data_IF_517063708616
#
_entry.id   IF_517063708616
#
_cell.length_a   1.000
_cell.length_b   1.000
_cell.length_c   1.000
_cell.angle_alpha   90.00
_cell.angle_beta   90.00
_cell.angle_gamma   90.00
#
_symmetry.space_group_name_H-M   'P 1'
#
loop_
_entity.id
_entity.type
_entity.pdbx_description
1 polymer ?
#
# COMPACT_ATOMS: atom_id res chain seq x y z
N UNK A 1 9.48 -20.94 -22.56
CA UNK A 1 9.27 -19.56 -21.76
C UNK A 1 10.70 -18.46 -22.11
N UNK A 2 10.09 -17.34 -22.18
CA UNK A 2 11.45 -15.95 -22.72
C UNK A 2 12.29 -16.00 -21.68
N UNK A 3 13.74 -15.98 -22.27
CA UNK A 3 15.07 -16.41 -20.98
C UNK A 3 14.81 -14.50 -20.70
N UNK A 4 14.11 -14.08 -20.12
CA UNK A 4 14.45 -12.58 -20.06
C UNK A 4 15.32 -12.79 -18.29
N UNK A 5 16.43 -11.86 -18.51
CA UNK A 5 16.52 -12.04 -16.83
C UNK A 5 16.25 -12.02 -15.35
N UNK A 6 15.08 -12.03 -15.50
CA UNK A 6 14.39 -12.26 -14.50
C UNK A 6 13.65 -13.65 -13.99
N UNK A 7 13.47 -14.78 -15.20
CA UNK A 7 13.46 -15.81 -15.21
C UNK A 7 13.46 -16.46 -13.57
N UNK A 8 14.76 -16.36 -12.88
CA UNK A 8 14.99 -17.26 -11.69
C UNK A 8 14.36 -16.41 -10.55
N UNK A 9 13.72 -14.90 -10.77
CA UNK A 9 12.80 -14.59 -9.95
C UNK A 9 11.52 -14.81 -9.75
N UNK A 10 11.04 -15.33 -10.88
CA UNK A 10 9.45 -15.49 -11.35
C UNK A 10 9.70 -17.52 -10.62
N UNK A 11 10.20 -17.82 -11.01
CA UNK A 11 10.48 -18.80 -10.06
C UNK A 11 10.36 -19.21 -8.96
N UNK A 12 11.11 -18.38 -8.35
CA UNK A 12 11.02 -18.15 -6.77
C UNK A 12 9.65 -17.20 -6.20
N UNK A 13 9.20 -16.20 -7.16
CA UNK A 13 7.88 -15.88 -6.74
C UNK A 13 6.83 -16.48 -6.80
N UNK A 14 6.44 -17.50 -7.50
CA UNK A 14 5.60 -18.72 -8.39
C UNK A 14 5.70 -19.77 -7.05
N UNK A 15 6.98 -20.15 -6.58
CA UNK A 15 7.03 -21.01 -5.74
C UNK A 15 6.85 -20.76 -4.33
N UNK A 16 6.88 -19.48 -3.71
CA UNK A 16 6.56 -18.49 -2.90
C UNK A 16 5.32 -18.33 -3.01
N UNK A 17 4.33 -18.33 -4.15
CA UNK A 17 3.01 -18.22 -4.01
C UNK A 17 2.01 -19.36 -3.69
N UNK A 18 2.82 -20.65 -4.10
CA UNK A 18 2.19 -21.63 -4.16
C UNK A 18 2.32 -22.31 -2.64
N UNK A 19 3.74 -22.35 -2.15
CA UNK A 19 3.63 -22.54 -0.73
C UNK A 19 2.66 -22.10 0.40
N UNK A 20 1.91 -20.43 -0.08
CA UNK A 20 1.20 -19.80 0.40
C UNK A 20 0.17 -19.79 0.60
N UNK A 21 -0.24 -20.76 -1.15
CA UNK A 21 -1.97 -20.94 -1.65
C UNK A 21 -2.15 -22.33 -0.60
N UNK A 22 -0.97 -23.26 -0.10
CA UNK A 22 -1.28 -24.51 0.40
C UNK A 22 -1.03 -24.29 2.17
N UNK A 23 -1.23 -22.92 2.31
CA UNK A 23 -0.74 -22.64 3.91
C UNK A 23 -0.02 -23.00 4.79
N UNK A 24 1.19 -22.98 4.12
CA UNK A 24 2.46 -23.37 4.48
C UNK A 24 3.11 -22.13 4.64
N UNK A 25 4.03 -21.99 5.95
CA UNK A 25 4.94 -20.35 6.11
C UNK A 25 5.63 -20.12 5.23
N UNK A 26 5.41 -19.16 5.53
CA UNK A 26 5.95 -18.13 3.79
C UNK A 26 7.49 -18.40 3.83
N UNK A 27 8.64 -18.48 3.16
CA UNK A 27 10.03 -17.95 3.46
C UNK A 27 10.13 -16.89 3.80
N UNK A 28 11.31 -16.52 4.01
CA UNK A 28 11.78 -14.19 3.85
C UNK A 28 11.83 -14.22 2.44
N UNK A 29 10.71 -13.48 2.45
CA UNK A 29 10.61 -13.00 0.70
C UNK A 29 11.91 -12.60 0.25
N UNK A 30 12.07 -12.81 -0.75
CA UNK A 30 13.11 -11.92 -1.71
C UNK A 30 12.85 -10.38 -1.82
N UNK A 31 13.79 -9.47 -1.16
CA UNK A 31 14.02 -8.30 -0.78
C UNK A 31 14.23 -7.32 -2.50
N UNK A 32 14.29 -8.64 -3.42
CA UNK A 32 14.54 -7.80 -4.70
C UNK A 32 13.53 -7.95 -5.51
N UNK A 33 12.34 -8.40 -4.90
CA UNK A 33 10.52 -8.65 -5.45
C UNK A 33 9.53 -8.62 -4.26
N UNK A 34 10.08 -8.37 -3.22
CA UNK A 34 9.15 -8.26 -1.96
C UNK A 34 9.42 -6.79 -1.45
N UNK A 35 8.02 -5.84 -1.44
CA UNK A 35 7.97 -4.78 -1.05
C UNK A 35 8.69 -4.57 0.87
N UNK A 36 9.84 -3.63 0.69
CA UNK A 36 10.15 -3.88 2.39
C UNK A 36 9.12 -3.70 3.67
N UNK A 37 9.49 -4.05 5.12
CA UNK A 37 8.58 -3.45 5.89
C UNK A 37 7.70 -2.44 5.97
N UNK A 38 8.67 -1.12 6.15
CA UNK A 38 7.97 0.20 5.87
C UNK A 38 7.38 0.00 4.91
N UNK A 39 7.62 -0.61 3.25
CA UNK A 39 6.48 -0.43 1.63
C UNK A 39 5.40 -0.58 2.34
N UNK A 40 5.18 -2.11 2.60
CA UNK A 40 4.28 -2.68 3.23
C UNK A 40 3.08 -2.16 4.32
N UNK A 41 3.85 -1.60 5.25
CA UNK A 41 3.09 -0.79 5.99
C UNK A 41 2.17 0.31 5.49
N UNK A 42 3.16 0.89 4.94
CA UNK A 42 2.51 2.23 4.13
C UNK A 42 1.08 1.51 3.36
N UNK A 43 1.53 0.62 2.64
CA UNK A 43 0.29 0.36 1.44
C UNK A 43 -0.68 -0.49 2.03
N UNK A 44 -0.55 -1.30 3.26
CA UNK A 44 -1.47 -1.63 4.44
C UNK A 44 -2.46 -0.12 4.57
N UNK A 45 -1.70 0.49 5.46
CA UNK A 45 -2.67 1.82 5.76
C UNK A 45 -3.27 2.77 5.00
N UNK A 46 -2.67 2.59 3.24
CA UNK A 46 -3.90 2.89 2.82
C UNK A 46 -4.88 2.46 1.79
N UNK A 47 -4.92 1.24 1.70
CA UNK A 47 -5.80 0.21 2.24
C UNK A 47 -6.55 0.18 2.71
N UNK A 48 -6.46 0.22 4.08
CA UNK A 48 -7.38 0.89 5.07
C UNK A 48 -8.11 2.05 5.29
N UNK A 49 -7.53 2.99 4.50
CA UNK A 49 -8.33 4.28 4.39
C UNK A 49 -8.74 4.16 3.86
N UNK A 50 -8.65 3.72 2.14
CA UNK A 50 -9.45 3.06 1.45
C UNK A 50 -10.68 2.41 1.32
N UNK A 51 -10.17 0.91 2.48
CA UNK A 51 -11.81 0.41 2.66
C UNK A 51 -12.81 1.14 3.70
N UNK A 52 -12.79 2.53 4.69
CA UNK A 52 -12.86 3.17 5.36
C UNK A 52 -13.72 4.46 4.60
N UNK A 53 -13.16 4.24 3.51
CA UNK A 53 -13.74 5.32 2.58
C UNK A 53 -14.71 4.69 2.09
N UNK A 54 -14.44 3.41 1.33
CA UNK A 54 -16.00 3.10 0.54
C UNK A 54 -16.85 2.40 1.33
N UNK A 55 -16.53 1.86 3.20
CA UNK A 55 -17.72 1.54 3.71
C UNK A 55 -17.95 3.25 4.22
N UNK A 56 -18.11 4.39 3.48
CA UNK A 56 -19.30 5.11 3.65
C UNK A 56 -18.23 6.78 4.92
N UNK A 57 -17.45 5.98 5.00
CA UNK A 57 -16.32 6.82 6.60
C UNK A 57 -16.50 8.24 5.77
N UNK A 58 -16.97 9.51 6.56
CA UNK A 58 -15.93 10.91 6.62
C UNK A 58 -14.99 11.21 6.54
N UNK A 59 -14.33 12.29 5.39
CA UNK A 59 -12.90 12.42 5.84
C UNK A 59 -12.52 12.50 7.22
N UNK A 60 -13.56 13.21 7.78
CA UNK A 60 -13.15 13.63 9.66
C UNK A 60 -12.35 12.19 10.37
N UNK A 61 -13.90 11.10 10.12
CA UNK A 61 -14.12 9.73 10.56
C UNK A 61 -12.57 8.83 10.29
N UNK A 62 -11.91 9.10 9.30
CA UNK A 62 -10.99 8.50 8.76
C UNK A 62 -9.88 9.30 9.44
N UNK A 63 -9.59 10.88 9.39
CA UNK A 63 -8.52 10.79 9.92
C UNK A 63 -8.15 10.80 11.67
N UNK A 64 -8.98 10.73 12.34
CA UNK A 64 -9.13 10.56 13.91
C UNK A 64 -9.72 8.31 13.90
N UNK A 65 -9.87 8.37 13.19
CA UNK A 65 -9.88 6.37 13.42
C UNK A 65 -8.48 5.76 12.78
N UNK A 66 -7.73 6.00 11.73
CA UNK A 66 -7.13 5.47 11.12
C UNK A 66 -5.30 5.92 11.24
N UNK A 67 -5.71 7.60 11.15
CA UNK A 67 -3.92 8.16 10.73
C UNK A 67 -3.98 8.69 12.09
N UNK A 68 -4.69 9.31 12.74
CA UNK A 68 -4.70 10.16 13.79
C UNK A 68 -4.76 9.33 15.04
N UNK A 69 -5.08 8.12 15.98
CA UNK A 69 -6.10 7.88 16.43
C UNK A 69 -5.78 8.29 18.09
N UNK A 70 -4.82 8.76 18.06
CA UNK A 70 -4.04 8.95 19.76
C UNK A 70 -4.33 10.20 20.01
N UNK A 71 -4.91 11.23 18.84
CA UNK A 71 -5.30 12.64 18.76
C UNK A 71 -6.68 13.04 19.13
N UNK A 72 -7.00 13.86 19.42
CA UNK A 72 -8.02 14.50 20.22
C UNK A 72 -8.62 15.31 19.03
N UNK A 73 -9.91 14.91 18.76
CA UNK A 73 -10.81 15.08 17.32
C UNK A 73 -11.18 16.55 17.01
N UNK A 74 -9.85 17.03 16.26
CA UNK A 74 -10.35 18.34 15.94
C UNK A 74 -12.19 18.42 15.49
N UNK A 75 -12.55 19.86 15.56
CA UNK A 75 -14.01 20.26 15.21
C UNK A 75 -14.07 21.79 14.63
N UNK A 76 -15.18 22.40 13.61
CA UNK A 76 -15.62 23.40 13.12
C UNK A 76 -14.38 23.51 12.15
N UNK A 77 -14.46 25.25 12.32
CA UNK A 77 -13.06 25.66 11.98
C UNK A 77 -11.57 25.30 12.22
N UNK A 78 -11.90 24.97 13.47
CA UNK A 78 -10.21 24.39 13.52
C UNK A 78 -10.13 23.08 12.40
N UNK A 79 -10.65 22.46 12.34
CA UNK A 79 -10.96 20.80 11.54
C UNK A 79 -10.25 21.82 9.92
N UNK A 80 -11.23 22.60 10.03
CA UNK A 80 -11.32 22.98 7.89
C UNK A 80 -10.29 23.68 7.77
N UNK A 81 -9.42 24.78 8.40
CA UNK A 81 -8.11 25.25 8.47
C UNK A 81 -6.74 24.21 8.59
N UNK A 82 -6.73 22.83 9.34
CA UNK A 82 -5.73 22.07 10.20
C UNK A 82 -4.93 21.46 8.73
N UNK A 83 -3.38 21.19 9.29
CA UNK A 83 -2.37 20.28 8.33
C UNK A 83 -3.23 19.01 8.53
N UNK A 84 -3.78 18.21 9.19
CA UNK A 84 -4.38 17.17 9.61
C UNK A 84 -5.71 16.31 8.26
N UNK A 85 -6.67 17.24 8.05
CA UNK A 85 -7.12 17.49 6.96
C UNK A 85 -6.68 17.60 5.70
N UNK A 86 -5.89 18.89 5.43
CA UNK A 86 -5.22 18.47 4.31
C UNK A 86 -4.12 17.00 4.07
N UNK A 87 -3.00 16.93 4.84
CA UNK A 87 -2.82 15.58 4.96
C UNK A 87 -3.55 14.31 5.07
N UNK A 88 -5.03 13.92 5.54
CA UNK A 88 -6.23 12.84 5.27
C UNK A 88 -6.48 12.88 4.06
N UNK A 89 -6.42 14.13 3.51
CA UNK A 89 -7.19 14.28 1.86
C UNK A 89 -5.50 13.93 0.80
N UNK A 90 -4.76 14.41 1.25
CA UNK A 90 -3.28 13.76 0.77
C UNK A 90 -3.71 12.27 0.66
N UNK A 91 -3.42 11.69 1.59
CA UNK A 91 -3.48 10.11 2.02
C UNK A 91 -4.75 9.62 1.73
N UNK A 92 -6.05 9.99 0.94
CA UNK A 92 -6.97 9.25 0.62
C UNK A 92 -6.78 9.45 -0.80
N UNK A 93 -6.60 10.65 -1.66
CA UNK A 93 -6.31 10.94 -2.83
C UNK A 93 -4.56 9.45 -3.57
N UNK A 94 -3.96 9.29 -2.46
CA UNK A 94 -3.18 8.55 -2.86
C UNK A 94 -3.66 6.74 -2.60
N UNK A 95 -4.38 6.48 -1.56
CA UNK A 95 -5.39 5.42 -1.58
C UNK A 95 -6.16 5.45 -2.80
N UNK A 96 -6.50 6.06 -3.65
CA UNK A 96 -7.66 5.67 -4.55
C UNK A 96 -6.43 5.71 -6.07
N UNK A 97 -5.56 6.89 -6.17
CA UNK A 97 -4.60 5.85 -7.26
C UNK A 97 -3.74 4.85 -6.57
N UNK A 98 -4.21 4.37 -5.70
CA UNK A 98 -3.45 3.16 -5.59
C UNK A 98 -4.70 2.42 -6.32
N UNK A 99 -5.61 2.13 -5.71
CA UNK A 99 -6.06 1.15 -6.19
C UNK A 99 -6.51 1.26 -7.99
N UNK A 100 -6.47 2.49 -8.37
CA UNK A 100 -7.27 2.82 -9.47
C UNK A 100 -5.74 2.00 -10.91
N UNK A 101 -4.47 2.69 -10.66
CA UNK A 101 -3.64 2.46 -11.01
C UNK A 101 -2.19 1.89 -10.52
N UNK A 102 -1.98 2.14 -9.30
CA UNK A 102 -0.93 2.18 -8.76
C UNK A 102 -0.33 0.94 -8.38
N UNK A 103 -1.61 -0.03 -8.19
CA UNK A 103 -1.34 -1.40 -7.86
C UNK A 103 -0.12 -2.64 -8.95
N UNK A 104 -0.39 -1.37 -10.18
CA UNK A 104 0.45 -2.32 -11.42
C UNK A 104 1.85 -1.69 -11.00
N UNK A 105 2.50 -0.66 -10.15
CA UNK A 105 3.82 -0.19 -9.65
C UNK A 105 4.40 -1.21 -8.55
N UNK A 106 3.06 -1.81 -7.81
CA UNK A 106 3.56 -2.46 -6.93
C UNK A 106 3.70 -4.11 -7.05
N UNK A 107 3.34 -4.86 -8.48
CA UNK A 107 3.13 -5.69 -8.61
C UNK A 107 4.19 -5.86 -9.90
N UNK A 108 4.60 -5.11 -10.08
CA UNK A 108 6.18 -4.73 -11.34
C UNK A 108 7.16 -4.77 -10.46
N UNK A 109 6.77 -4.32 -9.38
CA UNK A 109 8.42 -4.10 -8.69
C UNK A 109 9.62 -4.53 -9.52
N UNK A 110 9.54 -3.58 -10.08
CA UNK A 110 10.54 -3.43 -11.55
C UNK A 110 11.95 -3.02 -10.20
N UNK A 111 13.18 -3.19 -10.38
CA UNK A 111 14.04 -2.59 -9.25
C UNK A 111 14.54 -1.41 -10.55
N UNK A 112 14.68 0.29 -9.70
CA UNK A 112 14.69 1.32 -10.05
C UNK A 112 15.96 1.29 -11.57
N UNK A 113 16.90 0.12 -10.65
CA UNK A 113 17.66 0.04 -12.51
C UNK A 113 17.82 -0.70 -13.33
N UNK A 114 16.43 -1.32 -13.10
CA UNK A 114 15.38 -1.64 -14.30
C UNK A 114 14.24 -1.02 -15.39
N UNK A 115 14.28 -0.08 -14.91
CA UNK A 115 13.20 1.44 -15.68
C UNK A 115 14.40 1.92 -16.86
N UNK A 116 14.81 1.60 -18.33
CA UNK A 116 15.46 1.53 -19.29
C UNK A 116 14.62 1.99 -20.01
N UNK A 117 14.28 3.21 -20.80
CA UNK A 117 13.93 3.56 -22.37
C UNK A 117 13.35 2.07 -23.13
#
# INVERSE_FOLDING_TARGET
>A
MPDDGFVLLRTEAMRDFLVALWGRKRRATNPLIAPTAYQRQRLARLLTILDARLAGASTHEIAFSQIFPKMRPLKGATWKGSSERRHTLRLMAEARRLASTGYRQVLSHIPPHCRLS
#
